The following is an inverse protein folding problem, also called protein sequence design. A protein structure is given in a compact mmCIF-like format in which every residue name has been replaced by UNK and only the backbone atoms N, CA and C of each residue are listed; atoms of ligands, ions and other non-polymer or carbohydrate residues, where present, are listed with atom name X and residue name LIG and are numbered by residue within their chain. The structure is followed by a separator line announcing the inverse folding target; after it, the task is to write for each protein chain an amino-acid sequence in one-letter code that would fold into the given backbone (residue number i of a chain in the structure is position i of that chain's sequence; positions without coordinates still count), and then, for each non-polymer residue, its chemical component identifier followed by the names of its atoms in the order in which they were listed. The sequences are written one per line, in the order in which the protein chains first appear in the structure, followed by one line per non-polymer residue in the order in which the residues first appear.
data_IF_168115292664
#
_entry.id   IF_168115292664
#
_cell.length_a   1.000
_cell.length_b   1.000
_cell.length_c   1.000
_cell.angle_alpha   90.00
_cell.angle_beta   90.00
_cell.angle_gamma   90.00
#
_symmetry.space_group_name_H-M   'P 1'
#
loop_
_entity.id
_entity.type
_entity.pdbx_description
1 polymer ?
#
# COMPACT_ATOMS: atom_id res chain seq x y z
N UNK A 1 -9.04 -7.24 -5.95
CA UNK A 1 -9.15 -7.07 -6.95
C UNK A 1 -8.68 -6.02 -8.33
N UNK A 2 -8.33 -4.81 -8.09
CA UNK A 2 -7.76 -4.27 -9.06
C UNK A 2 -6.24 -4.42 -9.96
N UNK A 3 -5.98 -5.21 -8.46
CA UNK A 3 -4.37 -6.16 -8.81
C UNK A 3 -4.67 -7.21 -9.92
N UNK A 4 -5.70 -7.95 -9.49
CA UNK A 4 -5.94 -8.98 -10.36
C UNK A 4 -6.77 -9.24 -11.31
N UNK A 5 -7.76 -7.87 -11.84
CA UNK A 5 -7.79 -7.54 -13.41
C UNK A 5 -6.51 -6.89 -13.92
N UNK A 6 -5.80 -6.45 -13.32
CA UNK A 6 -4.58 -5.60 -14.35
C UNK A 6 -3.25 -6.95 -14.61
N UNK A 7 -3.43 -7.98 -14.11
CA UNK A 7 -2.07 -8.47 -14.01
C UNK A 7 -2.63 -10.41 -14.47
N UNK A 8 -1.80 -10.41 -15.38
CA UNK A 8 -1.78 -12.16 -16.20
C UNK A 8 -0.45 -13.36 -15.09
N UNK A 9 -0.27 -12.28 -13.91
CA UNK A 9 1.19 -13.20 -13.29
C UNK A 9 0.07 -13.45 -12.35
N UNK A 10 0.77 -14.66 -11.44
CA UNK A 10 0.69 -15.48 -10.18
C UNK A 10 0.61 -14.04 -9.52
N UNK A 11 -0.78 -14.11 -8.32
CA UNK A 11 -0.49 -12.95 -7.58
C UNK A 11 -0.72 -13.93 -6.12
N UNK A 12 0.15 -13.71 -5.37
CA UNK A 12 0.12 -14.13 -3.80
C UNK A 12 -0.10 -12.95 -2.71
N UNK A 13 -1.09 -12.63 -1.99
CA UNK A 13 -1.02 -11.44 -1.08
C UNK A 13 -0.60 -11.81 0.38
N UNK A 14 -0.49 -11.09 0.60
CA UNK A 14 0.15 -11.45 2.44
C UNK A 14 0.02 -10.55 3.71
N UNK A 15 -1.47 -11.07 4.17
CA UNK A 15 -1.67 -9.61 5.27
C UNK A 15 -1.70 -10.32 6.80
N UNK A 16 -1.32 -9.37 7.67
CA UNK A 16 -1.04 -9.12 8.73
C UNK A 16 -2.14 -9.56 9.26
N UNK A 17 -2.25 -10.94 10.51
CA UNK A 17 -3.43 -11.59 10.90
C UNK A 17 -4.28 -11.40 12.05
N UNK A 18 -3.06 -10.00 12.86
CA UNK A 18 -3.80 -9.50 13.62
C UNK A 18 -4.60 -8.73 13.41
N UNK A 19 -4.74 -7.59 12.41
CA UNK A 19 -5.26 -6.92 12.41
C UNK A 19 -6.24 -6.35 11.24
N UNK A 20 -7.06 -8.34 10.84
CA UNK A 20 -8.11 -8.21 10.30
C UNK A 20 -9.10 -8.83 11.26
N UNK A 21 -10.02 -8.59 10.62
CA UNK A 21 -12.12 -8.74 11.44
C UNK A 21 -12.01 -10.06 11.20
N UNK A 22 -12.79 -11.68 11.91
CA UNK A 22 -12.90 -12.45 11.58
C UNK A 22 -13.85 -12.63 10.30
N UNK A 23 -14.69 -11.70 10.05
CA UNK A 23 -15.85 -11.45 8.84
C UNK A 23 -14.65 -11.95 7.18
N UNK A 24 -13.85 -10.99 7.43
CA UNK A 24 -12.68 -10.56 5.96
C UNK A 24 -11.55 -12.13 6.54
N UNK A 25 -11.42 -12.34 7.86
CA UNK A 25 -10.73 -13.96 7.87
C UNK A 25 -11.44 -14.71 7.20
N UNK A 26 -12.88 -15.17 7.29
CA UNK A 26 -13.71 -16.22 6.81
C UNK A 26 -14.18 -15.92 5.01
N UNK A 27 -13.82 -14.80 4.77
CA UNK A 27 -14.07 -14.60 3.15
C UNK A 27 -12.75 -14.38 2.18
N UNK A 28 -11.50 -13.92 2.60
CA UNK A 28 -10.49 -14.34 1.93
C UNK A 28 -10.45 -15.80 1.22
N UNK A 29 -10.32 -16.67 1.97
CA UNK A 29 -10.45 -18.05 1.34
C UNK A 29 -11.31 -18.80 0.23
N UNK A 30 -12.38 -17.90 0.19
CA UNK A 30 -13.72 -17.87 -0.60
C UNK A 30 -13.33 -16.94 -1.92
N UNK A 31 -12.73 -15.69 -1.80
CA UNK A 31 -11.98 -14.96 -2.66
C UNK A 31 -10.63 -15.63 -3.20
N UNK A 32 -9.82 -16.44 -2.59
CA UNK A 32 -8.76 -17.10 -3.72
C UNK A 32 -9.52 -18.11 -4.31
N UNK A 33 -10.58 -18.71 -3.53
CA UNK A 33 -10.90 -19.95 -4.68
C UNK A 33 -11.39 -19.47 -5.85
N UNK A 34 -12.48 -18.73 -5.83
CA UNK A 34 -13.10 -18.10 -6.73
C UNK A 34 -12.26 -16.78 -8.07
N UNK A 35 -11.26 -16.34 -7.39
CA UNK A 35 -10.39 -15.32 -8.11
C UNK A 35 -8.95 -15.73 -8.14
N UNK A 36 -8.30 -17.50 -8.28
CA UNK A 36 -7.70 -17.96 -8.30
C UNK A 36 -6.20 -17.13 -7.74
N UNK A 37 -6.38 -16.41 -6.66
CA UNK A 37 -4.89 -16.39 -6.04
C UNK A 37 -4.56 -16.84 -4.71
N UNK A 38 -3.34 -16.88 -4.46
CA UNK A 38 -2.82 -17.43 -3.20
C UNK A 38 -2.98 -16.00 -1.99
N UNK A 39 -2.32 -16.98 -1.06
CA UNK A 39 -2.70 -15.94 0.37
C UNK A 39 -2.14 -16.75 1.32
N UNK A 40 -1.56 -15.56 2.12
CA UNK A 40 -0.81 -16.37 3.71
C UNK A 40 -0.87 -15.06 4.68
N UNK A 41 -1.17 -15.78 6.36
CA UNK A 41 -1.31 -14.61 7.33
C UNK A 41 -0.16 -14.51 7.68
N UNK A 42 0.51 -14.14 7.72
CA UNK A 42 1.50 -13.46 8.85
C UNK A 42 1.70 -12.24 9.99
N UNK A 43 2.79 -12.62 10.99
CA UNK A 43 2.36 -12.46 11.87
C UNK A 43 3.65 -12.23 12.99
N UNK A 44 4.00 -11.05 13.42
CA UNK A 44 5.12 -11.08 14.05
C UNK A 44 5.09 -10.80 15.35
N UNK A 45 5.58 -11.10 16.84
CA UNK A 45 5.01 -10.64 18.21
C UNK A 45 6.18 -9.42 18.47
N UNK A 46 5.95 -7.92 18.66
CA UNK A 46 6.67 -6.97 18.97
C UNK A 46 7.67 -7.49 19.90
N UNK A 47 8.63 -7.21 19.71
CA UNK A 47 9.66 -7.32 20.78
C UNK A 47 9.40 -6.90 22.32
N UNK A 48 10.02 -7.11 23.55
CA UNK A 48 10.01 -6.40 24.72
C UNK A 48 10.89 -5.58 25.42
N UNK A 49 12.12 -5.44 24.01
CA UNK A 49 13.13 -4.90 24.13
C UNK A 49 13.19 -3.30 23.29
N UNK A 50 11.96 -3.51 22.53
CA UNK A 50 11.85 -2.39 21.37
C UNK A 50 10.70 -1.71 22.14
N UNK A 51 10.59 -0.50 21.97
CA UNK A 51 9.52 0.55 22.13
C UNK A 51 8.27 0.43 21.66
N UNK A 52 7.77 0.26 23.07
CA UNK A 52 6.26 -0.23 22.34
C UNK A 52 5.46 1.47 22.21
N UNK A 53 4.10 0.85 21.04
CA UNK A 53 3.32 2.21 20.56
C UNK A 53 2.07 1.54 21.68
N UNK A 54 1.44 2.16 21.92
CA UNK A 54 0.07 2.17 22.62
C UNK A 54 -1.32 2.87 21.39
N UNK A 55 -1.31 3.51 20.39
CA UNK A 55 -2.29 3.89 19.48
C UNK A 55 -2.00 2.26 18.62
N UNK A 56 -2.80 2.00 18.14
CA UNK A 56 -3.43 1.04 17.07
C UNK A 56 -2.82 1.68 16.10
N UNK A 57 -2.96 2.47 15.53
CA UNK A 57 -2.45 3.15 14.41
C UNK A 57 -0.69 2.88 13.86
N UNK A 58 -0.13 3.76 15.09
CA UNK A 58 1.28 3.68 14.94
C UNK A 58 1.72 2.38 15.54
N UNK A 59 1.09 1.28 15.93
CA UNK A 59 1.84 -0.27 16.12
C UNK A 59 1.10 -0.54 14.75
N UNK A 60 0.00 -0.25 14.08
CA UNK A 60 0.18 -0.92 12.55
C UNK A 60 1.54 0.03 11.72
N UNK A 61 1.85 0.97 12.00
CA UNK A 61 2.60 2.16 11.13
C UNK A 61 4.15 0.94 11.74
N UNK A 62 4.20 0.67 12.39
CA UNK A 62 5.83 0.04 12.59
C UNK A 62 5.27 -1.39 12.54
N UNK A 63 4.63 -2.23 12.01
CA UNK A 63 4.60 -3.36 11.19
C UNK A 63 5.04 -3.32 9.44
N UNK A 64 4.26 -1.97 9.26
CA UNK A 64 4.36 -1.47 7.90
C UNK A 64 6.37 -1.23 7.47
N UNK A 65 7.29 -1.34 8.12
CA UNK A 65 8.21 -0.68 8.20
C UNK A 65 9.77 -1.38 9.50
N UNK A 66 9.29 -2.42 10.22
CA UNK A 66 10.13 -2.64 11.20
C UNK A 66 10.52 -3.52 11.30
N UNK A 67 9.79 -4.78 11.00
CA UNK A 67 10.15 -6.26 10.85
C UNK A 67 9.91 -6.92 9.39
N UNK A 68 10.39 -6.48 8.39
CA UNK A 68 10.36 -6.41 6.99
C UNK A 68 11.25 -8.16 6.95
N UNK A 69 12.14 -8.02 7.87
CA UNK A 69 13.18 -8.81 7.42
C UNK A 69 12.57 -10.41 8.18
N UNK A 70 12.18 -10.33 8.78
CA UNK A 70 11.25 -11.33 10.05
C UNK A 70 10.06 -11.71 9.84
N UNK A 71 9.03 -11.02 8.87
CA UNK A 71 7.29 -11.10 9.02
C UNK A 71 7.75 -12.22 7.96
N UNK A 72 8.01 -12.05 6.99
CA UNK A 72 8.34 -13.19 6.20
C UNK A 72 8.95 -14.49 6.27
N UNK A 73 8.86 -15.71 5.26
CA UNK A 73 9.48 -16.68 5.08
C UNK A 73 10.59 -16.28 4.51
N UNK A 74 11.95 -17.20 4.54
CA UNK A 74 12.97 -16.73 3.97
C UNK A 74 12.94 -17.17 2.61
N UNK A 75 12.31 -17.75 1.96
CA UNK A 75 11.95 -17.84 0.42
C UNK A 75 11.48 -16.76 -0.45
N UNK A 76 10.74 -16.20 0.33
CA UNK A 76 9.93 -14.91 0.05
C UNK A 76 11.63 -13.78 -0.42
N UNK A 77 11.68 -13.46 -1.96
CA UNK A 77 12.65 -13.15 -2.42
C UNK A 77 12.51 -11.40 -2.43
N UNK A 78 11.18 -11.04 -2.89
CA UNK A 78 10.78 -9.39 -3.00
C UNK A 78 9.65 -9.66 -2.72
N UNK A 79 9.07 -8.23 -2.31
CA UNK A 79 7.50 -8.02 -2.17
C UNK A 79 7.07 -6.63 -2.51
N UNK A 80 5.87 -6.43 -2.64
CA UNK A 80 5.39 -4.74 -3.17
C UNK A 80 4.27 -4.34 -1.84
N UNK A 81 4.13 -3.60 -1.20
CA UNK A 81 3.63 -2.96 -0.22
C UNK A 81 2.57 -2.27 -1.28
N UNK A 82 1.18 -2.15 -0.97
CA UNK A 82 -0.01 -1.59 -1.39
C UNK A 82 -1.17 -1.21 -0.52
N UNK A 83 -1.09 0.54 0.01
CA UNK A 83 -2.00 0.66 0.84
C UNK A 83 -3.53 -0.07 0.46
N UNK A 84 -4.67 0.10 1.36
CA UNK A 84 -5.85 -1.20 1.27
C UNK A 84 -6.67 -0.01 0.61
N UNK A 85 -6.53 1.54 0.70
CA UNK A 85 -7.57 2.51 -0.03
C UNK A 85 -7.07 2.69 -1.62
N UNK A 86 -5.94 1.80 -1.83
CA UNK A 86 -5.49 1.87 -3.25
C UNK A 86 -6.16 1.54 -4.54
N UNK A 87 -6.15 2.24 -5.76
CA UNK A 87 -6.77 1.36 -6.86
C UNK A 87 -5.48 1.22 -7.93
N UNK A 88 -5.63 -0.10 -8.14
CA UNK A 88 -3.87 -0.57 -9.19
C UNK A 88 -4.93 -0.34 -10.91
N UNK A 89 -4.49 0.15 -11.24
CA UNK A 89 -4.42 0.12 -12.77
C UNK A 89 -3.18 -0.15 -13.67
N UNK A 90 -2.08 -1.00 -13.39
CA UNK A 90 -0.96 -1.47 -13.89
C UNK A 90 -0.82 -2.81 -13.77
N UNK A 91 0.24 -3.33 -14.37
CA UNK A 91 0.49 -5.05 -14.24
C UNK A 91 1.49 -4.85 -13.01
N UNK A 92 1.59 -5.17 -11.50
CA UNK A 92 2.61 -5.04 -10.47
C UNK A 92 3.31 -5.74 -10.83
N UNK A 93 3.73 -6.63 -11.57
CA UNK A 93 4.93 -7.12 -12.14
C UNK A 93 5.82 -6.51 -12.81
N UNK A 94 5.44 -5.17 -13.79
CA UNK A 94 6.68 -4.11 -13.52
C UNK A 94 6.81 -3.32 -12.35
N UNK A 95 6.60 -3.17 -11.10
CA UNK A 95 6.89 -2.84 -10.16
C UNK A 95 7.96 -3.78 -9.44
N UNK A 96 7.56 -5.13 -9.66
CA UNK A 96 8.27 -6.04 -8.70
C UNK A 96 9.29 -6.50 -9.25
N UNK A 97 9.66 -6.16 -11.16
CA UNK A 97 10.95 -6.63 -11.54
C UNK A 97 11.65 -5.79 -11.71
N UNK A 98 11.42 -3.57 -11.29
CA UNK A 98 12.03 -3.22 -11.76
C UNK A 98 13.31 -2.79 -10.67
N UNK A 99 14.47 -2.37 -10.91
CA UNK A 99 15.86 -2.65 -10.64
C UNK A 99 16.51 -1.26 -9.97
N UNK A 100 15.99 -2.36 -8.07
CA UNK A 100 16.50 -0.55 -7.44
C UNK A 100 17.94 -0.55 -7.35
N UNK A 101 18.49 -0.89 -7.64
CA UNK A 101 20.01 -0.31 -8.89
C UNK A 101 20.88 -0.27 -6.99
N UNK A 102 20.60 -1.81 -6.64
CA UNK A 102 21.10 -2.05 -5.00
C UNK A 102 20.78 -1.89 -3.98
N UNK A 103 19.53 -0.62 -4.31
CA UNK A 103 19.04 -0.30 -2.84
C UNK A 103 17.95 -1.02 -2.10
N UNK A 104 17.98 -1.78 -0.85
CA UNK A 104 16.89 -2.70 -0.24
C UNK A 104 15.63 -2.23 -0.78
N UNK A 105 14.88 -1.33 -0.95
CA UNK A 105 13.78 -0.96 -0.92
C UNK A 105 13.64 -0.04 -2.04
N UNK A 106 12.46 0.03 -2.92
CA UNK A 106 12.13 1.71 -3.42
C UNK A 106 10.65 2.09 -3.56
N UNK A 107 10.71 3.67 -3.15
CA UNK A 107 9.12 4.28 -2.62
C UNK A 107 9.05 5.15 -3.73
N UNK A 108 7.71 5.56 -3.84
CA UNK A 108 7.62 6.73 -4.69
C UNK A 108 7.51 8.21 -3.98
N UNK A 109 7.87 9.11 -4.84
CA UNK A 109 8.30 10.09 -4.12
C UNK A 109 7.15 11.37 -4.09
N UNK A 110 6.78 12.66 -3.00
CA UNK A 110 5.60 13.12 -3.59
C UNK A 110 5.27 14.14 -4.35
N UNK A 111 4.30 14.11 -5.05
CA UNK A 111 4.03 15.16 -5.95
C UNK A 111 4.11 16.38 -6.33
N UNK A 112 4.80 17.47 -6.66
CA UNK A 112 5.64 18.38 -6.71
C UNK A 112 4.56 19.08 -7.36
N UNK A 113 3.82 18.81 -8.50
CA UNK A 113 3.21 19.26 -9.68
C UNK A 113 1.84 20.47 -9.07
N UNK A 114 0.89 19.90 -8.21
CA UNK A 114 -0.22 20.80 -7.43
C UNK A 114 0.73 21.99 -6.40
N UNK A 115 1.30 23.33 -7.53
CA UNK A 115 1.08 24.53 -6.89
C UNK A 115 0.76 25.00 -5.64
N UNK A 116 -1.07 24.86 -5.31
CA UNK A 116 -1.59 25.12 -4.20
C UNK A 116 -0.76 25.10 -3.26
N UNK A 117 -0.99 23.82 -3.53
CA UNK A 117 -0.54 23.01 -2.54
C UNK A 117 0.83 22.80 -1.63
N UNK A 118 1.87 24.10 -2.10
CA UNK A 118 3.00 24.40 -1.50
C UNK A 118 3.31 24.64 -0.16
N UNK A 119 2.04 25.52 0.52
CA UNK A 119 2.23 25.76 2.02
C UNK A 119 2.27 24.45 2.81
N UNK A 120 1.95 23.27 2.34
CA UNK A 120 1.70 22.06 3.69
C UNK A 120 2.46 20.76 2.72
N UNK A 121 3.99 21.54 1.88
CA UNK A 121 4.86 20.48 1.66
C UNK A 121 6.01 21.07 2.82
N UNK A 122 5.96 20.11 4.40
CA UNK A 122 6.72 20.49 5.35
C UNK A 122 8.47 19.79 5.07
N UNK A 123 7.97 19.22 4.58
CA UNK A 123 9.67 18.60 3.83
C UNK A 123 10.53 19.58 2.97
N UNK A 124 9.66 20.36 2.32
CA UNK A 124 10.90 21.61 1.80
C UNK A 124 11.30 22.88 2.46
N UNK A 125 10.93 22.76 3.80
CA UNK A 125 11.87 23.77 5.02
C UNK A 125 12.30 22.78 6.06
N UNK A 126 13.07 23.80 7.09
CA UNK A 126 13.21 23.58 8.09
C UNK A 126 14.05 22.06 8.38
N UNK A 127 13.64 21.49 9.40
CA UNK A 127 14.88 20.03 9.70
C UNK A 127 14.77 18.87 8.31
N UNK A 128 13.59 18.71 7.61
CA UNK A 128 13.55 17.93 6.65
C UNK A 128 14.08 18.30 5.59
N UNK A 129 14.14 19.59 5.16
CA UNK A 129 14.95 20.21 4.02
C UNK A 129 16.23 19.92 4.15
N UNK A 130 16.75 20.69 5.44
CA UNK A 130 18.07 20.22 5.81
C UNK A 130 18.82 18.93 5.76
N UNK A 131 17.89 17.98 6.48
CA UNK A 131 18.24 16.55 6.41
C UNK A 131 18.30 15.75 5.50
N UNK A 132 17.40 15.84 4.58
CA UNK A 132 17.41 15.77 3.19
C UNK A 132 18.20 15.68 1.90
N UNK A 133 19.11 16.83 2.30
CA UNK A 133 20.34 17.07 1.14
C UNK A 133 20.11 17.23 -0.07
N UNK A 134 18.75 17.75 -0.58
CA UNK A 134 18.26 17.54 -1.81
C UNK A 134 17.89 16.08 -2.27
N UNK A 135 17.75 15.58 -1.23
CA UNK A 135 16.86 13.86 -1.74
C UNK A 135 15.43 13.96 -1.53
N UNK A 136 14.76 13.40 -2.21
CA UNK A 136 13.14 13.62 -2.45
C UNK A 136 12.80 13.06 -1.51
N UNK A 137 11.16 13.68 -0.74
CA UNK A 137 10.74 13.19 0.27
C UNK A 137 9.94 11.76 -0.24
N UNK A 138 9.98 10.65 0.56
CA UNK A 138 8.96 9.68 -0.37
C UNK A 138 7.49 9.53 0.61
N UNK A 139 7.21 8.65 -0.26
CA UNK A 139 5.52 8.20 0.53
C UNK A 139 5.32 6.87 0.79
N UNK A 140 5.02 6.33 2.15
CA UNK A 140 4.78 5.09 2.48
C UNK A 140 3.29 4.18 2.01
N UNK A 141 2.92 4.66 1.39
CA UNK A 141 1.56 4.25 0.37
C UNK A 141 1.59 2.74 -0.46
N UNK A 142 3.09 3.02 -1.20
CA UNK A 142 3.50 2.17 -2.31
C UNK A 142 4.75 2.18 -2.21
N UNK A 143 5.56 1.17 -1.66
CA UNK A 143 6.54 0.48 -1.73
C UNK A 143 6.92 -1.15 -1.96
N UNK A 144 8.47 -1.25 -2.83
CA UNK A 144 8.79 -2.51 -3.16
C UNK A 144 9.83 -2.77 -2.31
N UNK A 145 10.46 -4.18 -1.70
CA UNK A 145 11.11 -4.39 -0.67
C UNK A 145 11.73 -5.56 -1.31
N UNK A 146 13.32 -5.46 -1.90
CA UNK A 146 14.09 -6.56 -1.98
C UNK A 146 14.47 -7.08 -0.87
N UNK A 147 13.87 -8.53 -0.53
CA UNK A 147 14.10 -8.79 1.27
C UNK A 147 15.72 -9.59 1.18
N UNK A 148 16.07 -9.91 -0.42
CA UNK A 148 17.29 -10.43 0.03
C UNK A 148 18.40 -9.86 0.50
N UNK A 149 18.27 -8.22 -0.49
CA UNK A 149 19.24 -7.35 -0.47
C UNK A 149 18.98 -7.07 1.39
N UNK A 150 17.69 -6.69 1.90
CA UNK A 150 17.03 -5.74 3.09
C UNK A 150 17.77 -6.49 4.15
N UNK A 151 17.78 -7.58 3.97
CA UNK A 151 17.73 -9.25 5.41
C UNK A 151 20.21 -8.75 5.32
N UNK A 152 20.51 -9.15 3.90
CA UNK A 152 22.01 -8.94 3.94
C UNK A 152 22.74 -8.07 4.17
N UNK A 153 22.17 -6.46 4.21
CA UNK A 153 22.55 -5.46 4.81
C UNK A 153 22.00 -5.39 6.14
N UNK A 154 21.32 -6.33 6.97
CA UNK A 154 20.94 -5.74 8.20
C UNK A 154 19.94 -4.71 8.38
N UNK A 155 19.12 -3.92 7.09
CA UNK A 155 18.95 -3.47 7.05
C UNK A 155 17.10 -3.20 7.88
N UNK A 156 16.92 -3.92 8.68
CA UNK A 156 15.50 -4.05 9.74
C UNK A 156 16.23 -3.99 11.53
N UNK A 157 17.70 -4.25 11.64
CA UNK A 157 18.01 -4.04 12.76
C UNK A 157 18.27 -2.66 12.86
N UNK A 158 19.38 -2.03 12.16
CA UNK A 158 19.18 -0.71 11.51
C UNK A 158 18.38 0.31 11.92
N UNK A 159 16.94 0.28 11.10
CA UNK A 159 15.68 0.78 11.46
C UNK A 159 14.93 0.73 12.73
N UNK A 160 15.14 -0.43 13.22
CA UNK A 160 14.96 -0.86 14.80
C UNK A 160 15.54 0.06 15.43
N UNK A 161 16.93 -0.42 15.51
CA UNK A 161 18.08 0.49 15.96
C UNK A 161 17.72 2.14 15.78
N UNK A 162 17.40 2.82 15.00
CA UNK A 162 17.00 4.10 14.93
C UNK A 162 15.58 4.79 15.57
N UNK A 163 14.63 3.92 15.38
CA UNK A 163 13.10 3.62 15.82
C UNK A 163 13.37 4.14 17.24
N UNK A 164 14.28 3.32 18.00
CA UNK A 164 14.44 2.98 19.52
C UNK A 164 14.83 4.39 20.10
N UNK A 165 15.98 4.78 19.67
CA UNK A 165 16.65 5.86 19.97
C UNK A 165 15.45 7.22 19.49
N UNK A 166 14.54 7.45 18.32
CA UNK A 166 13.55 8.66 18.35
C UNK A 166 12.92 8.71 19.28
N UNK A 167 12.07 7.13 18.90
CA UNK A 167 10.75 6.91 19.88
C UNK A 167 10.74 7.55 21.23
N UNK A 168 11.79 7.50 21.93
CA UNK A 168 11.60 8.16 23.19
C UNK A 168 10.97 9.38 23.38
N UNK A 169 11.00 10.08 22.37
CA UNK A 169 10.10 11.41 22.44
C UNK A 169 9.02 11.50 21.25
N UNK A 170 7.77 11.33 22.32
CA UNK A 170 6.60 11.06 21.45
C UNK A 170 6.39 11.79 20.06
N UNK A 171 7.04 12.77 20.33
CA UNK A 171 6.10 14.15 19.22
C UNK A 171 7.27 13.58 17.97
N UNK A 172 7.98 12.52 18.23
CA UNK A 172 9.36 12.03 16.76
C UNK A 172 8.16 11.42 15.95
N UNK A 173 8.74 11.52 14.38
CA UNK A 173 8.03 10.18 13.87
C UNK A 173 6.59 10.41 14.02
N UNK A 174 6.35 11.55 13.36
CA UNK A 174 4.22 12.10 13.17
C UNK A 174 4.31 10.61 12.20
N UNK A 175 4.65 10.57 11.41
CA UNK A 175 4.13 8.95 10.34
C UNK A 175 5.13 8.33 10.49
N UNK A 176 5.16 7.47 11.54
CA UNK A 176 6.47 6.37 11.60
C UNK A 176 6.89 5.80 10.22
N UNK A 177 5.79 4.71 9.59
CA UNK A 177 5.89 4.18 8.34
C UNK A 177 6.43 4.78 6.96
N UNK A 178 6.51 5.68 7.06
CA UNK A 178 7.02 7.79 6.41
C UNK A 178 8.16 7.88 6.79
N UNK A 179 8.34 8.53 7.68
CA UNK A 179 9.19 9.44 8.47
C UNK A 179 10.54 8.08 8.67
N UNK A 180 10.18 7.18 8.90
CA UNK A 180 11.84 6.62 9.38
C UNK A 180 12.86 5.89 8.26
N UNK A 181 11.78 5.62 7.00
CA UNK A 181 12.98 5.26 5.51
C UNK A 181 13.54 6.83 5.37
N UNK A 182 12.78 7.98 5.44
CA UNK A 182 12.94 8.93 4.94
C UNK A 182 14.15 9.79 6.07
N UNK A 183 14.07 9.76 7.06
CA UNK A 183 15.20 9.81 8.21
C UNK A 183 16.50 8.91 8.32
N UNK A 184 16.39 7.59 7.79
CA UNK A 184 17.26 6.82 7.49
C UNK A 184 17.96 6.72 6.21
N UNK A 185 17.37 7.74 5.19
CA UNK A 185 17.80 7.42 3.96
C UNK A 185 19.25 7.71 3.66
N UNK A 186 20.26 8.19 3.77
CA UNK A 186 21.66 8.15 4.17
C UNK A 186 22.38 6.81 4.17
N UNK A 187 21.65 6.19 5.38
CA UNK A 187 22.08 4.83 5.97
C UNK A 187 21.29 3.52 4.93
N UNK A 188 20.61 3.82 4.84
CA UNK A 188 19.55 3.10 3.94
C UNK A 188 19.20 3.21 2.91
N UNK A 189 19.36 3.20 1.60
CA UNK A 189 19.08 3.92 0.49
C UNK A 189 17.93 3.71 -0.23
N UNK A 190 17.64 4.57 -0.57
CA UNK A 190 15.67 4.41 -1.20
C UNK A 190 16.01 4.73 -2.63
N UNK A 191 15.44 3.64 -3.53
CA UNK A 191 14.74 3.75 -4.89
C UNK A 191 14.18 4.76 -5.00
N UNK A 192 14.33 5.94 -5.62
CA UNK A 192 13.00 7.05 -5.82
C UNK A 192 12.58 6.12 -7.22
N UNK A 193 11.12 5.87 -6.99
CA UNK A 193 10.28 4.87 -8.01
C UNK A 193 10.11 6.12 -9.28
N UNK A 194 9.32 6.17 -10.16
CA UNK A 194 8.49 6.30 -11.37
C UNK A 194 7.59 7.19 -10.74
N UNK A 195 7.51 8.54 -11.17
CA UNK A 195 5.91 9.26 -10.45
C UNK A 195 4.64 8.78 -10.91
N UNK A 196 4.57 8.07 -12.54
CA UNK A 196 3.14 7.34 -12.43
C UNK A 196 3.03 6.27 -11.57
N UNK A 197 3.98 5.49 -10.77
CA UNK A 197 3.83 4.44 -9.94
C UNK A 197 2.41 5.45 -8.73
N UNK A 198 2.19 6.24 -8.51
CA UNK A 198 1.94 6.80 -7.30
C UNK A 198 0.65 7.93 -7.78
N UNK A 199 -0.35 8.16 -7.75
CA UNK A 199 -0.79 9.48 -8.14
C UNK A 199 -2.25 9.96 -7.03
N UNK A 200 -2.16 10.69 -6.44
CA UNK A 200 -3.28 11.63 -5.29
C UNK A 200 -3.51 12.91 -5.94
N UNK A 201 -4.89 13.12 -5.65
CA UNK A 201 -5.45 14.25 -6.00
C UNK A 201 -5.30 15.39 -5.48
N UNK A 202 -4.63 15.29 -4.16
CA UNK A 202 -4.24 16.41 -3.34
C UNK A 202 -3.13 16.85 -3.62
N UNK A 203 -1.84 16.14 -4.02
CA UNK A 203 -0.56 16.54 -4.20
C UNK A 203 -0.38 16.21 -6.01
N UNK A 204 -1.02 15.34 -6.94
CA UNK A 204 -0.59 15.32 -8.26
C UNK A 204 -1.41 16.16 -9.14
N UNK A 205 -1.07 16.61 -10.17
CA UNK A 205 -1.79 17.68 -11.28
C UNK A 205 -3.26 16.51 -12.05
N UNK A 206 -4.10 16.92 -12.09
CA UNK A 206 -5.00 16.32 -12.72
C UNK A 206 -4.59 15.69 -14.33
N UNK A 207 -3.78 16.57 -15.02
CA UNK A 207 -3.24 15.81 -15.92
C UNK A 207 -2.38 14.59 -15.81
N UNK A 208 -1.61 14.29 -14.96
CA UNK A 208 -0.60 13.56 -14.57
C UNK A 208 -1.55 12.33 -14.06
N UNK A 209 -3.02 12.39 -13.90
CA UNK A 209 -3.86 11.35 -13.90
C UNK A 209 -4.04 10.24 -14.68
N UNK A 210 -4.32 10.66 -16.15
CA UNK A 210 -4.36 9.71 -17.32
C UNK A 210 -2.89 8.90 -17.09
N UNK A 211 -1.71 9.27 -16.72
CA UNK A 211 -0.53 8.11 -16.80
C UNK A 211 -0.74 7.45 -15.46
N UNK A 212 -1.64 7.37 -14.63
CA UNK A 212 -1.51 6.70 -13.05
C UNK A 212 -1.57 5.26 -13.45
N UNK A 213 -0.40 4.51 -12.70
CA UNK A 213 -0.46 2.80 -12.93
C UNK A 213 -1.23 3.04 -11.27
N UNK A 214 -1.17 3.06 -10.41
CA UNK A 214 -1.59 3.48 -9.02
C UNK A 214 -2.27 4.84 -8.57
N UNK A 215 -3.48 4.73 -7.52
CA UNK A 215 -4.25 5.87 -7.63
C UNK A 215 -4.27 6.21 -5.28
N UNK A 216 -3.69 6.45 -4.76
CA UNK A 216 -3.91 6.75 -3.46
C UNK A 216 -4.80 7.31 -3.34
N UNK A 217 -6.23 7.61 -2.46
CA UNK A 217 -6.95 8.12 -1.87
C UNK A 217 -6.69 8.97 -0.42
N UNK A 218 -5.40 9.40 -0.76
CA UNK A 218 -4.80 10.28 0.15
C UNK A 218 -5.63 10.94 0.72
N UNK A 219 -5.72 11.40 2.00
CA UNK A 219 -6.34 12.98 2.78
C UNK A 219 -5.95 14.57 2.39
N UNK A 220 -6.60 15.21 2.14
CA UNK A 220 -7.12 16.06 1.70
C UNK A 220 -6.79 17.17 3.27
N UNK A 221 -5.64 17.99 2.98
CA UNK A 221 -5.92 19.31 4.62
C UNK A 221 -6.63 20.39 4.18
N UNK A 222 -7.32 20.73 3.49
CA UNK A 222 -7.98 21.85 2.81
C UNK A 222 -9.57 21.07 2.81
N UNK A 223 -9.82 20.08 2.82
CA UNK A 223 -11.24 19.52 2.70
C UNK A 223 -11.58 18.14 3.42
N UNK A 224 -12.31 17.99 4.13
CA UNK A 224 -12.87 16.78 5.16
C UNK A 224 -13.64 15.61 4.23
N UNK A 225 -13.41 15.11 2.97
CA UNK A 225 -14.10 14.64 2.37
C UNK A 225 -13.47 12.78 2.39
N UNK A 226 -15.19 12.10 3.13
CA UNK A 226 -15.03 10.88 3.07
C UNK A 226 -14.61 10.27 2.32
N UNK A 227 -13.71 9.00 2.04
CA UNK A 227 -13.02 8.25 1.49
C UNK A 227 -14.08 7.34 0.49
N UNK A 228 -15.13 7.09 0.67
CA UNK A 228 -16.35 6.26 -0.24
C UNK A 228 -16.53 7.31 -1.06
N UNK A 229 -16.67 8.49 -0.64
CA UNK A 229 -16.81 9.57 -1.33
C UNK A 229 -16.03 10.19 -2.83
N UNK A 230 -14.71 10.44 -2.10
CA UNK A 230 -13.74 10.38 -2.93
C UNK A 230 -13.25 9.37 -4.11
N UNK A 231 -13.76 7.70 -3.27
CA UNK A 231 -13.51 6.63 -4.39
C UNK A 231 -14.53 6.66 -5.68
N UNK A 232 -15.73 7.14 -5.21
CA UNK A 232 -16.41 7.29 -6.44
C UNK A 232 -15.85 8.34 -7.68
N UNK A 233 -15.96 9.53 -6.86
CA UNK A 233 -15.07 10.75 -7.76
C UNK A 233 -13.81 10.51 -8.54
N UNK A 234 -12.86 9.85 -8.14
CA UNK A 234 -11.59 9.75 -8.02
C UNK A 234 -11.59 8.75 -9.15
N UNK A 235 -11.84 7.57 -9.10
CA UNK A 235 -12.15 6.26 -9.87
C UNK A 235 -13.23 5.77 -9.89
N UNK A 236 -14.06 5.89 -10.88
CA UNK A 236 -14.96 5.98 -11.68
C UNK A 236 -15.08 3.83 -11.51
N UNK A 237 -13.97 3.61 -11.92
CA UNK A 237 -13.66 1.68 -11.68
C UNK A 237 -14.09 1.53 -10.04
N UNK A 238 -14.06 1.94 -8.99
CA UNK A 238 -14.15 1.71 -7.68
C UNK A 238 -15.34 0.72 -7.82
N UNK A 239 -16.74 1.88 -8.00
CA UNK A 239 -17.78 0.97 -8.19
C UNK A 239 -17.91 -0.83 -8.76
N UNK A 240 -17.47 -0.64 -9.83
CA UNK A 240 -17.64 -1.76 -10.50
C UNK A 240 -16.58 -3.40 -9.13
N UNK A 241 -15.68 -3.02 -8.91
CA UNK A 241 -14.91 -3.53 -7.89
C UNK A 241 -15.87 -4.04 -6.86
N UNK A 242 -16.34 -2.52 -6.22
CA UNK A 242 -17.34 -2.76 -4.93
C UNK A 242 -18.51 -3.95 -4.83
N UNK A 243 -19.26 -3.78 -6.35
CA UNK A 243 -20.32 -4.39 -7.19
C UNK A 243 -20.03 -5.85 -6.95
N UNK A 244 -18.79 -6.28 -7.36
CA UNK A 244 -18.22 -7.72 -7.74
C UNK A 244 -18.35 -8.15 -6.45
N UNK A 245 -17.53 -7.71 -5.41
CA UNK A 245 -17.70 -8.23 -4.48
C UNK A 245 -18.65 -8.49 -3.24
N UNK A 246 -19.12 -7.20 -3.02
CA UNK A 246 -20.51 -7.69 -2.96
C UNK A 246 -21.76 -8.79 -3.50
N UNK A 247 -21.75 -8.98 -4.48
CA UNK A 247 -22.35 -9.48 -5.57
C UNK A 247 -21.87 -11.45 -4.66
N UNK A 248 -20.84 -11.28 -4.97
CA UNK A 248 -20.07 -12.64 -4.73
C UNK A 248 -20.50 -12.67 -2.75
N UNK A 249 -19.87 -11.59 -2.38
CA UNK A 249 -20.32 -11.65 -1.13
C UNK A 249 -22.10 -12.49 -0.51
N UNK A 250 -22.66 -12.14 -1.05
CA UNK A 250 -24.01 -11.94 -0.88
C UNK A 250 -24.48 -13.31 -1.79
N UNK A 251 -23.98 -14.02 -2.30
CA UNK A 251 -24.12 -15.41 -3.16
C UNK A 251 -23.15 -16.30 -2.00
N UNK A 252 -22.64 -16.36 -1.18
CA UNK A 252 -21.89 -17.24 -0.50
C UNK A 252 -22.67 -17.25 1.05
N UNK A 253 -22.81 -15.84 1.30
CA UNK A 253 -23.65 -15.57 2.60
C UNK A 253 -25.00 -15.81 2.68
N UNK A 254 -25.58 -15.11 1.70
CA UNK A 254 -27.37 -15.20 1.45
C UNK A 254 -27.74 -13.74 2.00
N UNK A 255 -26.69 -13.06 2.05
CA UNK A 255 -26.98 -11.66 2.33
C UNK A 255 -27.76 -10.62 1.46
N UNK A 256 -27.82 -9.33 1.67
CA UNK A 256 -28.37 -8.25 0.64
C UNK A 256 -27.46 -7.17 0.58
N UNK A 257 -26.39 -7.32 0.63
CA UNK A 257 -25.10 -5.95 0.81
C UNK A 257 -25.54 -4.63 -0.39
N UNK A 258 -25.99 -5.40 -1.24
CA UNK A 258 -26.22 -4.36 -2.44
C UNK A 258 -27.51 -3.65 -2.70
N UNK A 259 -28.26 -3.88 -1.38
CA UNK A 259 -29.27 -3.02 -1.05
C UNK A 259 -28.65 -1.62 -0.20
N UNK A 260 -27.66 -1.35 0.03
CA UNK A 260 -26.96 -0.45 0.46
C UNK A 260 -25.91 0.17 0.00
N UNK A 261 -26.56 0.40 -1.55
CA UNK A 261 -25.81 1.15 -2.39
C UNK A 261 -25.44 2.31 -2.51
N UNK A 262 -24.36 3.16 -2.47
CA UNK A 262 -24.48 4.82 -2.36
C UNK A 262 -24.65 5.16 -3.82
N UNK A 263 -24.35 4.10 -4.76
CA UNK A 263 -24.38 4.83 -6.52
C UNK A 263 -25.27 3.58 -7.17
N UNK A 264 -25.48 4.44 -8.51
CA UNK A 264 -25.67 3.28 -9.70
C UNK A 264 -25.38 2.13 -10.04
N UNK A 265 -26.00 0.77 -9.71
CA UNK A 265 -25.14 -0.64 -10.05
C UNK A 265 -24.99 -0.55 -11.44
N UNK A 266 -23.40 -1.00 -11.31
CA UNK A 266 -23.12 -1.05 -12.75
C UNK A 266 -23.83 -2.02 -13.22
N UNK A 267 -23.71 -2.01 -15.15
CA UNK A 267 -24.17 -3.44 -15.74
C UNK A 267 -23.03 -4.41 -16.01
N UNK A 268 -23.10 -5.07 -14.73
CA UNK A 268 -21.76 -5.98 -15.16
C UNK A 268 -22.39 -7.69 -15.10
N UNK A 269 -22.10 -8.25 -15.62
CA UNK A 269 -22.75 -9.84 -15.91
C UNK A 269 -22.25 -10.53 -14.35
N UNK A 270 -23.58 -10.33 -13.92
CA UNK A 270 -23.33 -11.56 -12.30
C UNK A 270 -23.18 -12.77 -12.41
N UNK A 271 -23.41 -13.33 -13.79
CA UNK A 271 -23.05 -14.66 -13.68
C UNK A 271 -21.44 -15.27 -14.24
N UNK A 272 -21.12 -14.26 -14.46
CA UNK A 272 -19.43 -14.23 -14.23
C UNK A 272 -18.77 -13.82 -13.15
N UNK A 273 -19.17 -13.50 -12.59
CA UNK A 273 -19.02 -13.34 -10.81
C UNK A 273 -18.35 -14.42 -10.11
N UNK A 274 -17.31 -14.44 -10.04
CA UNK A 274 -16.81 -15.37 -9.43
C UNK A 274 -16.04 -16.69 -10.44
N UNK A 275 -16.51 -16.70 -12.04
CA UNK A 275 -15.50 -17.30 -12.56
C UNK A 275 -14.12 -16.92 -12.17
N UNK A 276 -13.02 -17.85 -12.06
CA UNK A 276 -11.92 -17.98 -11.85
C UNK A 276 -10.88 -17.26 -13.32
N UNK A 277 -10.67 -15.45 -12.99
CA UNK A 277 -10.34 -14.52 -14.02
C UNK A 277 -9.17 -15.36 -14.66
N UNK A 278 -9.65 -16.04 -15.65
CA UNK A 278 -9.06 -16.72 -16.97
C UNK A 278 -7.31 -16.15 -16.72
N UNK A 279 -6.73 -17.15 -16.42
CA UNK A 279 -5.57 -17.91 -17.17
C UNK A 279 -5.88 -18.71 -18.41
N UNK A 280 -5.80 -17.29 -18.97
CA UNK A 280 -5.68 -17.76 -20.67
C UNK A 280 -5.01 -18.81 -20.82
N UNK A 281 -5.84 -20.00 -20.67
CA UNK A 281 -5.21 -21.54 -21.51
C UNK A 281 -4.74 -21.59 -22.75
N UNK A 282 -3.65 -21.67 -22.93
CA UNK A 282 -2.53 -21.56 -24.10
C UNK A 282 -3.33 -21.21 -25.28
N UNK A 283 -2.25 -20.38 -26.04
CA UNK A 283 -1.82 -20.27 -27.43
C UNK A 283 -0.47 -20.01 -27.44
#
# INVERSE_FOLDING_TARGET
MSVLKHTKSKVKFWFLKNYLSPSFKDFIPKMAENYGFEYELVQYKWPRWLNQQKEKQRIMWGYKILFLDVLFPLDVKKFIFVDADQIVRADLQELHDLDLNGAPYGYTPFCSDRKEMDGFRFWKSGYWASHLAGRKYHISALYVVDLKKFRKIAAGDRLRGQYQGLSQDPNSLSNLDQDLPNNMIHQVSIKSLPQEWLWCATWCSDESKAKAKTIDLCNNPLTKEPKLKAALRIAPEWKDYDYEIKVLWDKIYGTNTRNQLEYEAPNVDTKEIGAKLGLHDEL
#
